data_IF_542432210293
#
_entry.id   IF_542432210293
#
_cell.length_a   1.000
_cell.length_b   1.000
_cell.length_c   1.000
_cell.angle_alpha   90.00
_cell.angle_beta   90.00
_cell.angle_gamma   90.00
#
_symmetry.space_group_name_H-M   'P 1'
#
loop_
_entity.id
_entity.type
_entity.pdbx_description
1 polymer ?
#
# COMPACT_ATOMS: atom_id res chain seq x y z
N UNK A 1 -29.84 -29.82 -19.79
CA UNK A 1 -29.88 -28.95 -18.60
C UNK A 1 -29.64 -27.83 -18.36
N UNK A 2 -30.45 -26.76 -18.16
CA UNK A 2 -29.98 -25.08 -18.10
C UNK A 2 -29.51 -24.74 -16.81
N UNK A 3 -28.77 -24.05 -16.56
CA UNK A 3 -28.17 -23.52 -15.30
C UNK A 3 -28.31 -21.75 -15.17
N UNK A 4 -28.58 -21.57 -14.00
CA UNK A 4 -28.55 -20.45 -13.32
C UNK A 4 -28.06 -19.99 -12.44
N UNK A 5 -27.59 -18.66 -12.01
CA UNK A 5 -26.95 -18.02 -11.06
C UNK A 5 -27.85 -16.68 -10.85
N UNK A 6 -27.88 -16.56 -9.83
CA UNK A 6 -28.79 -15.41 -8.88
C UNK A 6 -30.32 -14.99 -9.78
N UNK A 7 -30.89 -16.29 -10.02
CA UNK A 7 -32.05 -16.44 -10.84
C UNK A 7 -31.95 -16.12 -12.48
N UNK A 8 -30.82 -16.09 -12.75
CA UNK A 8 -30.57 -15.22 -14.29
C UNK A 8 -29.25 -16.35 -14.95
N UNK A 9 -30.58 -17.14 -16.37
CA UNK A 9 -29.50 -17.98 -17.01
C UNK A 9 -28.21 -17.98 -17.13
N UNK A 10 -27.22 -19.15 -16.84
CA UNK A 10 -25.78 -18.78 -17.41
C UNK A 10 -25.98 -19.18 -19.05
N UNK A 11 -25.07 -18.15 -19.99
CA UNK A 11 -24.84 -18.24 -21.08
C UNK A 11 -24.27 -20.12 -21.71
N UNK A 12 -24.47 -20.69 -22.80
CA UNK A 12 -23.58 -21.68 -23.13
C UNK A 12 -23.83 -22.55 -21.72
N UNK A 13 -24.74 -22.86 -21.37
CA UNK A 13 -24.56 -23.36 -19.91
C UNK A 13 -25.50 -24.55 -20.16
N UNK A 14 -26.43 -24.94 -21.47
CA UNK A 14 -27.35 -25.71 -21.82
C UNK A 14 -26.13 -27.13 -22.41
N UNK A 15 -26.69 -28.41 -21.65
CA UNK A 15 -25.90 -29.28 -21.43
C UNK A 15 -26.52 -30.59 -21.27
N UNK A 16 -26.31 -32.19 -22.06
CA UNK A 16 -26.93 -33.40 -21.93
C UNK A 16 -26.26 -33.84 -20.13
N UNK A 17 -24.87 -32.80 -19.62
CA UNK A 17 -24.90 -33.41 -18.49
C UNK A 17 -25.85 -32.78 -17.43
N UNK A 18 -25.96 -33.45 -16.32
CA UNK A 18 -26.54 -33.12 -15.14
C UNK A 18 -25.14 -31.95 -14.07
N UNK A 19 -24.23 -32.08 -14.92
CA UNK A 19 -23.11 -31.33 -13.86
C UNK A 19 -22.48 -30.27 -14.81
N UNK A 20 -22.25 -28.92 -13.75
CA UNK A 20 -21.58 -27.54 -14.62
C UNK A 20 -20.43 -27.43 -13.66
N UNK A 21 -19.72 -27.32 -14.37
CA UNK A 21 -17.72 -26.99 -14.44
C UNK A 21 -17.72 -25.64 -14.57
N UNK A 22 -17.21 -25.26 -13.45
CA UNK A 22 -16.36 -23.61 -13.47
C UNK A 22 -14.80 -23.96 -13.72
N UNK A 23 -14.31 -23.56 -14.88
CA UNK A 23 -12.83 -23.73 -14.78
C UNK A 23 -12.31 -21.67 -14.44
N UNK A 24 -11.10 -21.80 -13.74
CA UNK A 24 -10.59 -20.61 -13.17
C UNK A 24 -11.39 -19.71 -12.43
N UNK A 25 -12.03 -20.10 -11.06
CA UNK A 25 -13.11 -20.09 -10.59
C UNK A 25 -12.11 -18.39 -9.47
N UNK A 26 -12.92 -17.49 -9.73
CA UNK A 26 -12.95 -16.50 -8.95
C UNK A 26 -13.94 -15.44 -7.84
N UNK A 27 -13.60 -14.65 -7.38
CA UNK A 27 -14.40 -13.82 -6.72
C UNK A 27 -16.23 -13.61 -7.14
N UNK A 28 -15.62 -13.65 -8.44
CA UNK A 28 -17.35 -13.02 -9.23
C UNK A 28 -18.04 -14.39 -9.56
N UNK A 29 -17.40 -15.50 -9.15
CA UNK A 29 -18.35 -17.14 -9.09
C UNK A 29 -19.17 -16.42 -7.85
N UNK A 30 -18.68 -16.22 -7.10
CA UNK A 30 -19.88 -16.17 -5.39
C UNK A 30 -21.39 -16.23 -6.19
N UNK A 31 -22.35 -16.75 -6.15
CA UNK A 31 -23.49 -16.64 -5.95
C UNK A 31 -24.26 -17.71 -5.56
N UNK A 32 -26.02 -17.50 -6.12
CA UNK A 32 -26.72 -18.68 -5.76
C UNK A 32 -26.83 -19.60 -7.34
N UNK A 33 -26.94 -20.85 -7.06
CA UNK A 33 -26.51 -21.81 -8.34
C UNK A 33 -27.98 -22.84 -8.17
N UNK A 34 -28.52 -22.53 -9.63
CA UNK A 34 -30.30 -23.75 -9.52
C UNK A 34 -29.65 -23.89 -11.18
N UNK A 35 -30.24 -25.47 -11.01
CA UNK A 35 -30.36 -25.98 -12.46
C UNK A 35 -32.02 -26.23 -12.84
N UNK A 36 -32.74 -26.32 -14.22
CA UNK A 36 -33.63 -27.18 -14.59
C UNK A 36 -33.46 -28.14 -15.96
N UNK A 37 -33.97 -28.98 -16.34
CA UNK A 37 -34.16 -29.36 -16.98
C UNK A 37 -34.65 -29.03 -18.04
N UNK A 38 -33.67 -28.95 -19.13
CA UNK A 38 -34.51 -28.50 -20.68
C UNK A 38 -36.32 -28.73 -21.03
N UNK A 39 -37.22 -27.70 -21.27
CA UNK A 39 -37.99 -28.01 -21.09
C UNK A 39 -39.06 -27.74 -20.34
N UNK A 40 -38.34 -28.04 -18.79
CA UNK A 40 -38.96 -27.58 -17.85
C UNK A 40 -38.52 -26.31 -17.05
N UNK A 41 -37.79 -25.50 -17.28
CA UNK A 41 -37.40 -24.10 -17.25
C UNK A 41 -38.45 -23.57 -16.35
N UNK A 42 -39.70 -24.11 -15.81
CA UNK A 42 -40.51 -23.22 -15.08
C UNK A 42 -40.42 -24.06 -13.40
N UNK A 43 -39.67 -25.30 -13.55
CA UNK A 43 -39.37 -26.05 -12.05
C UNK A 43 -37.96 -25.93 -11.87
N UNK A 44 -36.92 -25.18 -11.33
CA UNK A 44 -35.70 -25.00 -11.20
C UNK A 44 -36.15 -26.16 -9.71
N UNK A 45 -34.29 -26.47 -9.67
CA UNK A 45 -33.30 -27.03 -8.24
C UNK A 45 -33.99 -26.32 -7.75
N UNK A 46 -33.73 -26.38 -6.15
CA UNK A 46 -33.61 -25.67 -4.78
C UNK A 46 -32.28 -25.05 -5.18
N UNK A 47 -31.76 -23.70 -4.66
CA UNK A 47 -30.81 -22.86 -4.78
C UNK A 47 -29.86 -23.19 -3.87
N UNK A 48 -28.52 -23.51 -4.30
CA UNK A 48 -27.13 -23.92 -4.04
C UNK A 48 -26.56 -22.29 -3.89
N UNK A 49 -25.88 -21.89 -2.42
CA UNK A 49 -24.70 -21.08 -2.43
C UNK A 49 -23.52 -20.89 -2.07
N UNK A 50 -22.87 -20.74 -3.62
CA UNK A 50 -21.35 -20.77 -3.79
C UNK A 50 -21.04 -19.27 -3.28
N UNK A 51 -19.85 -19.71 -2.30
CA UNK A 51 -18.72 -19.02 -1.80
C UNK A 51 -17.41 -18.95 -1.69
N UNK A 52 -17.13 -18.24 -2.54
CA UNK A 52 -15.41 -18.03 -3.86
C UNK A 52 -14.36 -17.47 -2.15
N UNK A 53 -13.53 -17.69 -1.65
CA UNK A 53 -12.65 -17.53 -0.74
C UNK A 53 -11.53 -17.03 -1.49
N UNK A 54 -11.25 -15.90 -1.17
CA UNK A 54 -9.57 -15.29 -1.71
C UNK A 54 -8.61 -14.45 -0.61
N UNK A 55 -7.42 -14.69 -0.84
CA UNK A 55 -7.03 -13.86 0.11
C UNK A 55 -7.28 -12.15 -0.12
N UNK A 56 -6.34 -11.05 0.70
CA UNK A 56 -6.12 -9.85 0.50
C UNK A 56 -5.94 -9.74 -0.97
N UNK A 57 -6.26 -8.76 -1.48
CA UNK A 57 -6.14 -8.29 -3.05
C UNK A 57 -6.81 -6.83 -2.99
N UNK A 58 -6.11 -5.94 -3.83
CA UNK A 58 -6.47 -4.84 -4.13
C UNK A 58 -6.49 -3.80 -2.76
N UNK A 59 -5.37 -4.18 -1.77
CA UNK A 59 -4.85 -3.55 -1.05
C UNK A 59 -4.22 -2.00 -1.26
N UNK A 60 -5.27 -0.87 -0.10
CA UNK A 60 -4.57 0.54 -0.58
C UNK A 60 -4.81 0.89 0.67
N UNK A 61 -3.66 2.07 1.10
CA UNK A 61 -3.40 2.79 1.65
C UNK A 61 -3.40 4.13 1.52
N UNK A 62 -4.19 4.87 2.59
CA UNK A 62 -4.86 6.47 3.01
C UNK A 62 -3.86 7.34 3.85
N UNK A 63 -3.56 8.42 3.52
CA UNK A 63 -2.25 9.14 4.37
C UNK A 63 -2.86 10.36 4.50
N UNK A 64 -3.10 10.95 5.97
CA UNK A 64 -3.56 12.20 6.36
C UNK A 64 -2.70 12.47 7.27
N UNK A 65 -1.85 14.35 7.29
CA UNK A 65 -2.65 14.74 6.17
C UNK A 65 -2.13 14.19 4.52
N UNK A 66 -2.67 14.73 3.33
CA UNK A 66 -2.12 14.21 2.13
C UNK A 66 -1.57 15.20 1.60
N UNK A 67 -0.42 14.85 0.45
CA UNK A 67 0.40 16.52 0.12
C UNK A 67 2.13 15.94 0.56
N UNK A 68 2.20 17.39 1.09
CA UNK A 68 3.68 17.32 1.53
C UNK A 68 3.76 17.59 2.72
N UNK A 69 4.52 16.81 3.42
CA UNK A 69 4.50 16.18 4.77
C UNK A 69 5.85 17.26 5.60
N UNK A 70 5.33 18.06 6.64
CA UNK A 70 6.56 18.94 7.00
C UNK A 70 7.21 17.63 8.34
N UNK A 71 8.60 17.95 8.39
CA UNK A 71 9.34 17.57 8.97
C UNK A 71 9.04 17.43 10.80
N UNK A 72 9.22 16.30 11.73
CA UNK A 72 8.78 16.70 13.06
C UNK A 72 6.76 16.11 13.07
N UNK A 73 6.41 16.59 11.99
CA UNK A 73 4.58 16.44 11.81
C UNK A 73 4.57 15.13 12.42
N UNK A 74 2.80 14.71 12.39
CA UNK A 74 2.49 13.55 12.43
C UNK A 74 1.66 13.29 11.29
N UNK A 75 1.05 12.05 11.05
CA UNK A 75 1.22 11.19 9.75
C UNK A 75 -0.47 10.33 10.30
N UNK A 76 -1.07 10.10 10.03
CA UNK A 76 -2.19 8.81 9.89
C UNK A 76 -2.55 8.37 8.44
N UNK A 77 -1.30 6.94 8.84
CA UNK A 77 -2.00 6.07 7.91
C UNK A 77 -2.99 4.94 7.87
N UNK A 78 -3.55 5.06 6.83
CA UNK A 78 -5.12 3.73 7.30
C UNK A 78 -4.72 2.54 6.02
N UNK A 79 -5.01 1.70 6.32
CA UNK A 79 -4.60 0.33 5.26
C UNK A 79 -6.14 -0.03 5.01
N UNK A 80 -6.68 -0.43 4.08
CA UNK A 80 -7.94 -1.34 3.45
C UNK A 80 -7.57 -2.21 2.36
N UNK A 81 -8.31 -3.05 2.66
CA UNK A 81 -7.62 -4.73 1.50
C UNK A 81 -9.37 -5.26 1.26
N UNK A 82 -9.48 -5.58 -0.18
CA UNK A 82 -10.82 -6.54 0.33
C UNK A 82 -10.58 -8.00 0.27
N UNK A 83 -11.19 -8.78 0.50
CA UNK A 83 -10.48 -10.07 1.08
C UNK A 83 -11.86 -10.78 1.42
N UNK A 84 -12.24 -11.92 1.20
CA UNK A 84 -13.48 -13.73 1.94
C UNK A 84 -12.75 -14.38 2.33
N UNK A 85 -12.89 -14.65 3.51
CA UNK A 85 -12.98 -13.91 4.63
C UNK A 85 -12.69 -12.60 4.85
N UNK A 86 -13.14 -11.72 5.36
CA UNK A 86 -12.24 -10.40 6.27
C UNK A 86 -11.11 -10.47 6.66
N UNK A 87 -10.17 -9.52 6.35
CA UNK A 87 -9.00 -9.00 6.73
C UNK A 87 -9.01 -9.88 8.62
N UNK A 88 -8.12 -10.82 9.17
CA UNK A 88 -7.81 -10.96 10.12
C UNK A 88 -6.74 -9.49 11.45
N UNK A 89 -5.91 -9.69 9.84
CA UNK A 89 -4.93 -8.51 11.01
C UNK A 89 -4.08 -7.77 9.98
N UNK A 90 -3.59 -6.45 10.18
CA UNK A 90 -2.94 -5.36 9.47
C UNK A 90 -1.99 -5.60 10.82
N UNK A 91 -0.68 -5.13 9.64
CA UNK A 91 0.90 -5.08 10.30
C UNK A 91 1.63 -4.24 9.41
N UNK A 92 1.69 -3.28 9.93
CA UNK A 92 2.75 -2.16 9.67
C UNK A 92 4.06 -2.49 9.64
N UNK A 93 5.26 -2.26 8.57
CA UNK A 93 6.52 -2.20 8.13
C UNK A 93 7.65 -1.05 8.08
N UNK A 94 7.98 -1.03 9.33
CA UNK A 94 9.22 0.53 8.46
C UNK A 94 10.45 -0.10 7.74
N UNK A 95 10.81 -0.09 6.72
CA UNK A 95 11.65 -0.51 5.31
C UNK A 95 12.64 0.69 5.89
N UNK A 96 14.00 -0.19 5.94
CA UNK A 96 15.13 0.68 6.01
C UNK A 96 16.05 -0.20 4.92
N UNK A 97 17.28 0.26 4.35
CA UNK A 97 18.20 0.06 3.34
C UNK A 97 19.11 -1.17 4.21
N UNK A 98 18.74 -1.90 5.17
CA UNK A 98 19.62 -2.94 5.52
C UNK A 98 18.10 -3.98 6.09
N UNK A 99 17.32 -3.65 6.60
CA UNK A 99 16.06 -4.45 7.48
C UNK A 99 14.52 -3.99 7.15
N UNK A 100 13.95 -4.70 6.97
CA UNK A 100 12.51 -5.00 7.67
C UNK A 100 11.90 -4.82 8.83
N UNK A 101 11.23 -4.28 9.22
CA UNK A 101 11.13 -4.57 11.27
C UNK A 101 9.23 -4.10 10.88
N UNK A 102 8.83 -4.93 11.92
CA UNK A 102 7.03 -4.71 12.54
C UNK A 102 6.94 -3.55 13.72
N UNK A 103 6.63 -2.91 13.08
CA UNK A 103 6.17 -1.24 13.96
C UNK A 103 4.76 -0.94 14.87
N UNK A 104 4.18 -1.89 13.96
CA UNK A 104 2.48 -1.53 14.66
C UNK A 104 1.89 -3.04 13.96
N UNK A 105 0.29 -3.05 14.73
CA UNK A 105 -0.54 -4.30 14.63
C UNK A 105 -2.12 -3.27 14.49
N UNK A 106 -2.64 -3.36 13.56
CA UNK A 106 -3.79 -2.14 13.41
C UNK A 106 -3.85 -1.84 12.21
N UNK A 107 -5.58 -1.53 11.89
CA UNK A 107 -5.91 -1.19 9.93
C UNK A 107 -4.84 0.36 10.31
N UNK A 108 -5.10 0.99 11.38
CA UNK A 108 -4.51 2.66 11.62
C UNK A 108 -3.41 2.70 12.36
N UNK A 109 -2.08 3.31 11.96
CA UNK A 109 -0.84 3.62 12.44
C UNK A 109 -0.49 5.44 12.04
N UNK A 110 -0.45 5.22 13.60
CA UNK A 110 -0.10 7.03 13.94
C UNK A 110 1.15 6.99 14.05
N UNK A 111 2.48 7.64 13.04
CA UNK A 111 3.82 8.04 12.61
C UNK A 111 3.93 9.67 13.25
N UNK A 112 3.83 9.59 14.39
CA UNK A 112 4.60 10.54 15.54
C UNK A 112 6.25 10.95 14.92
N UNK A 113 6.03 12.80 15.05
CA UNK A 113 7.74 13.04 14.57
C UNK A 113 8.55 12.77 13.67
N UNK A 114 7.77 12.35 11.79
CA UNK A 114 7.59 11.92 11.06
C UNK A 114 9.36 12.78 10.27
N UNK A 115 10.39 11.71 10.16
CA UNK A 115 11.84 12.49 9.94
C UNK A 115 12.46 12.41 8.09
N UNK A 116 13.48 12.89 7.75
CA UNK A 116 13.86 12.65 6.53
C UNK A 116 14.28 10.93 6.64
N UNK A 117 14.77 10.23 7.48
CA UNK A 117 15.29 8.87 7.33
C UNK A 117 13.65 7.99 7.07
N UNK A 118 12.66 8.55 7.44
CA UNK A 118 11.45 7.45 6.91
C UNK A 118 11.56 7.78 5.37
N UNK A 119 12.27 8.19 5.02
CA UNK A 119 12.31 7.90 3.11
C UNK A 119 12.30 6.43 2.51
N UNK A 120 12.74 5.39 2.81
CA UNK A 120 12.75 4.13 2.65
C UNK A 120 11.17 3.68 3.15
N UNK A 121 10.40 4.53 3.48
CA UNK A 121 8.98 3.99 3.59
C UNK A 121 8.28 3.07 4.53
N UNK A 122 7.02 2.91 4.31
CA UNK A 122 6.55 1.75 5.43
C UNK A 122 5.94 0.71 4.32
N UNK A 123 5.71 -0.22 4.85
CA UNK A 123 5.00 -1.20 4.34
C UNK A 123 3.52 -1.86 4.94
N UNK A 124 2.51 -1.58 4.19
CA UNK A 124 1.07 -2.21 5.00
C UNK A 124 0.94 -3.85 4.70
N UNK A 125 1.17 -4.76 5.52
CA UNK A 125 0.52 -5.97 5.24
C UNK A 125 -1.05 -6.47 5.63
N UNK A 126 -1.56 -6.58 4.52
CA UNK A 126 -3.29 -7.57 5.05
C UNK A 126 -3.00 -9.27 4.93
N UNK A 127 -3.69 -9.64 6.31
CA UNK A 127 -3.61 -11.05 6.35
C UNK A 127 -4.98 -11.66 6.44
N UNK A 128 -5.50 -12.55 5.78
CA UNK A 128 -5.87 -13.61 6.18
C UNK A 128 -6.11 -14.75 6.07
N UNK A 129 -7.03 -15.74 6.53
CA UNK A 129 -6.53 -17.08 6.75
C UNK A 129 -6.03 -17.88 5.13
N UNK A 130 -6.87 -17.64 4.36
CA UNK A 130 -6.29 -17.57 3.02
C UNK A 130 -5.12 -17.49 2.14
N UNK A 131 -4.72 -16.17 2.88
CA UNK A 131 -3.16 -15.50 1.94
C UNK A 131 -3.13 -13.97 3.03
N UNK A 132 -2.08 -13.30 2.14
CA UNK A 132 -1.40 -12.10 2.55
C UNK A 132 -1.15 -11.05 1.02
N UNK A 133 -1.45 -10.21 1.21
CA UNK A 133 -0.95 -9.54 0.42
C UNK A 133 -0.09 -7.78 1.41
N UNK A 134 1.67 -7.58 1.12
CA UNK A 134 1.68 -6.60 1.62
C UNK A 134 2.26 -5.32 0.20
N UNK A 135 1.83 -4.47 0.21
CA UNK A 135 1.99 -2.87 -0.46
C UNK A 135 3.17 -2.21 0.19
N UNK A 136 3.67 -1.53 -0.40
CA UNK A 136 4.68 -0.15 -0.35
C UNK A 136 3.50 1.44 -0.08
N UNK A 137 3.90 2.10 0.62
CA UNK A 137 3.65 3.23 1.23
C UNK A 137 4.33 4.05 0.86
N UNK A 138 4.08 5.41 0.31
CA UNK A 138 4.98 6.55 -0.38
C UNK A 138 4.56 7.97 0.41
N UNK A 139 5.68 8.13 0.96
CA UNK A 139 5.21 9.63 1.77
C UNK A 139 6.29 10.52 1.83
N UNK A 140 5.86 11.76 0.96
CA UNK A 140 6.59 12.84 0.29
C UNK A 140 6.75 13.71 1.57
N UNK A 141 8.43 13.91 2.32
CA UNK A 141 8.40 14.14 3.51
C UNK A 141 9.36 15.69 3.32
N UNK A 142 8.76 16.48 3.35
CA UNK A 142 9.98 18.30 3.12
C UNK A 142 10.57 18.41 4.85
N UNK A 143 11.89 18.86 4.22
CA UNK A 143 12.46 18.90 5.51
C UNK A 143 11.99 21.04 6.02
N UNK A 144 12.23 20.78 7.33
CA UNK A 144 11.75 22.52 8.01
C UNK A 144 12.76 23.66 7.65
N UNK A 145 13.87 23.51 7.10
CA UNK A 145 15.05 24.30 7.31
C UNK A 145 15.24 24.24 5.81
N UNK A 146 14.20 24.37 4.92
CA UNK A 146 13.97 24.67 3.80
C UNK A 146 14.53 26.24 3.54
N UNK A 147 13.82 27.40 4.94
CA UNK A 147 13.63 28.64 5.11
C UNK A 147 15.11 29.48 5.15
N UNK A 148 16.40 28.27 5.53
CA UNK A 148 17.91 28.24 5.88
C UNK A 148 18.66 29.06 4.61
N UNK A 149 18.27 28.25 3.71
CA UNK A 149 18.52 28.67 2.04
C UNK A 149 17.99 29.97 1.64
N UNK A 150 16.76 30.33 2.11
CA UNK A 150 15.82 31.47 1.12
C UNK A 150 16.59 32.90 2.52
N UNK A 151 16.91 32.48 3.29
CA UNK A 151 17.40 33.89 4.37
C UNK A 151 19.33 33.88 3.66
N UNK A 152 19.86 33.30 3.04
CA UNK A 152 20.94 33.53 2.62
C UNK A 152 20.82 33.82 1.48
N UNK A 153 19.94 34.36 0.53
CA UNK A 153 20.08 34.69 -0.62
C UNK A 153 19.74 36.26 -0.81
N UNK A 154 19.38 36.57 0.47
CA UNK A 154 19.09 38.35 0.46
C UNK A 154 20.68 38.48 1.38
N UNK A 155 21.65 38.13 1.54
CA UNK A 155 22.71 38.14 2.17
C UNK A 155 23.09 38.70 0.87
N UNK A 156 22.97 38.34 -0.63
CA UNK A 156 23.86 38.48 -1.48
C UNK A 156 24.21 39.73 -1.96
N UNK A 157 23.64 41.05 -1.30
CA UNK A 157 23.48 42.64 -2.01
C UNK A 157 23.99 43.50 -0.81
N UNK A 158 25.49 42.60 -0.11
CA UNK A 158 25.97 43.91 0.51
C UNK A 158 27.45 41.97 0.21
N UNK A 159 28.36 42.98 -0.30
CA UNK A 159 29.95 42.54 -0.97
C UNK A 159 30.54 41.94 0.13
N UNK A 160 31.47 40.55 0.57
CA UNK A 160 32.53 40.40 1.63
C UNK A 160 32.11 38.77 1.69
N UNK A 161 33.42 38.09 1.61
CA UNK A 161 33.54 36.36 2.03
C UNK A 161 33.46 35.56 0.86
N UNK A 162 34.45 35.73 -0.05
CA UNK A 162 35.02 34.49 -0.96
C UNK A 162 35.26 33.51 -0.57
N UNK A 163 35.71 33.24 0.85
CA UNK A 163 36.20 32.16 1.86
C UNK A 163 35.22 31.44 2.26
N UNK A 164 33.88 31.89 1.91
CA UNK A 164 32.85 30.63 2.41
C UNK A 164 32.47 29.98 1.32
N UNK A 165 32.15 30.55 -0.41
CA UNK A 165 31.92 29.62 -1.53
C UNK A 165 32.27 28.30 -1.43
N UNK A 166 33.96 28.31 -0.84
CA UNK A 166 34.27 26.74 -1.25
C UNK A 166 34.01 25.47 0.26
N UNK A 167 33.25 26.06 1.36
CA UNK A 167 32.71 25.91 2.29
C UNK A 167 31.69 25.50 1.76
N UNK A 168 31.02 25.98 1.24
CA UNK A 168 29.38 26.17 1.05
C UNK A 168 29.01 25.14 -0.38
N UNK A 169 30.38 25.17 -1.28
CA UNK A 169 30.25 23.95 -1.97
C UNK A 169 30.11 22.50 -1.93
N UNK A 170 30.95 22.40 -0.76
CA UNK A 170 31.03 21.00 -0.24
C UNK A 170 29.29 20.69 0.70
N UNK A 171 28.44 21.53 0.90
CA UNK A 171 27.48 21.00 1.95
C UNK A 171 26.33 21.02 0.81
N UNK A 172 26.31 21.11 -0.45
CA UNK A 172 25.56 21.20 -1.31
C UNK A 172 25.50 19.40 -1.48
N UNK A 173 25.81 18.02 -1.41
CA UNK A 173 26.15 16.76 -1.11
C UNK A 173 24.64 16.57 -1.07
N UNK A 174 23.08 16.95 -1.85
CA UNK A 174 21.52 15.76 -1.36
C UNK A 174 21.65 15.07 -0.26
N UNK A 175 21.69 14.94 0.52
CA UNK A 175 20.87 14.23 1.62
C UNK A 175 21.34 12.84 1.59
N UNK A 176 22.78 12.98 1.34
CA UNK A 176 23.68 11.25 1.74
C UNK A 176 24.24 10.85 2.80
N UNK A 177 23.74 9.67 2.71
CA UNK A 177 24.11 9.01 4.15
C UNK A 177 26.00 8.06 3.62
N UNK A 178 26.67 8.67 4.63
CA UNK A 178 27.77 8.29 4.25
C UNK A 178 29.14 8.97 4.13
N UNK A 179 29.95 9.58 5.55
CA UNK A 179 31.32 9.97 5.21
C UNK A 179 31.87 9.37 6.72
N UNK A 180 32.43 8.34 6.03
CA UNK A 180 33.93 8.09 6.90
C UNK A 180 35.07 8.69 7.26
N UNK A 181 34.66 9.12 8.87
CA UNK A 181 36.04 9.81 9.11
C UNK A 181 37.40 9.33 8.90
N UNK A 182 38.51 10.07 8.53
CA UNK A 182 40.02 9.86 8.95
C UNK A 182 40.40 11.34 7.89
N UNK A 183 40.83 12.07 8.68
CA UNK A 183 41.47 12.27 10.27
C UNK A 183 42.51 13.67 9.94
N UNK A 184 42.53 14.54 10.64
CA UNK A 184 43.37 15.59 10.65
C UNK A 184 45.57 15.35 10.68
N UNK A 185 46.16 15.68 9.96
CA UNK A 185 47.56 15.97 10.29
C UNK A 185 48.18 17.07 9.69
N UNK A 186 48.20 17.80 10.03
CA UNK A 186 48.70 19.61 9.38
C UNK A 186 49.64 20.05 10.66
N UNK A 187 51.11 19.30 11.05
CA UNK A 187 51.74 20.44 11.24
C UNK A 187 53.10 20.07 10.33
#
# INVERSE_FOLDING_TARGET
>A
YSWYKNGQPIPNSNTSSPVYILFSVSSEDTGRYSCAVEGHEDLPSAEETLTVRYGPKNTSVSVSPSGEIVEGSSVNLTCSSDANPPVDKYTWYKVTYKNMSMRHSGQRYTIHNISSEDREGYHCEALNIIGRETIPVHINVICKYDTFCLFLVLCHFTDFILTSCIYKLMTLQQCFPGFLWWGWGLS
#
